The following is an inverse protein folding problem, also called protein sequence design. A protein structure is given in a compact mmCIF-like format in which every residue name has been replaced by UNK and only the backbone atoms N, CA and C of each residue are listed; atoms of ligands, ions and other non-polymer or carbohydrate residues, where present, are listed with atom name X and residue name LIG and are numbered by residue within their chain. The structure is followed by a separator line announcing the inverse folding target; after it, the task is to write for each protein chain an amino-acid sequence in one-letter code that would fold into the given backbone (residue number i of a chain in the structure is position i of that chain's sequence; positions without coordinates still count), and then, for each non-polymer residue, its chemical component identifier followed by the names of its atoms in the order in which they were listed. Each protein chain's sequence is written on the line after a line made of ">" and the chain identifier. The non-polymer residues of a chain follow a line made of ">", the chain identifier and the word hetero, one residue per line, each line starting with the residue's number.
data_IF_905043371049
#
_entry.id   IF_905043371049
#
_cell.length_a   1.000
_cell.length_b   1.000
_cell.length_c   1.000
_cell.angle_alpha   90.00
_cell.angle_beta   90.00
_cell.angle_gamma   90.00
#
_symmetry.space_group_name_H-M   'P 1'
#
loop_
_entity.id
_entity.type
_entity.pdbx_description
1 polymer ?
#
# COMPACT_ATOMS: atom_id res chain seq x y z
N UNK A 1 -3.91 22.23 4.18
CA UNK A 1 -3.80 21.41 4.88
C UNK A 1 -2.64 20.55 5.05
N UNK A 2 -1.47 21.57 5.57
CA UNK A 2 0.10 20.64 5.60
C UNK A 2 -0.59 19.63 6.94
N UNK A 3 -0.29 18.64 6.65
CA UNK A 3 -0.32 17.44 7.45
C UNK A 3 1.43 17.23 7.59
N UNK A 4 1.78 17.03 8.40
CA UNK A 4 3.52 16.73 9.11
C UNK A 4 3.44 14.97 9.65
N UNK A 5 3.15 14.45 8.66
CA UNK A 5 3.72 12.74 8.56
C UNK A 5 4.86 12.68 7.77
N UNK A 6 5.50 11.86 7.98
CA UNK A 6 6.20 11.27 7.62
C UNK A 6 6.42 10.67 6.42
N UNK A 7 5.31 10.03 6.23
CA UNK A 7 4.50 9.97 4.84
C UNK A 7 4.12 10.53 3.98
N UNK A 8 4.77 11.45 2.55
CA UNK A 8 4.44 12.10 1.98
C UNK A 8 3.00 11.29 0.93
N UNK A 9 2.16 12.10 0.54
CA UNK A 9 1.38 11.24 -0.51
C UNK A 9 1.84 10.79 -1.78
N UNK A 10 3.07 10.90 -2.29
CA UNK A 10 4.25 10.42 -3.02
C UNK A 10 4.64 9.16 -2.87
N UNK A 11 5.07 9.16 -1.53
CA UNK A 11 5.27 7.55 -1.36
C UNK A 11 4.32 6.55 -0.95
N UNK A 12 2.92 7.11 -0.74
CA UNK A 12 1.39 6.55 -0.83
C UNK A 12 1.11 5.92 -1.82
N UNK A 13 1.35 6.96 -2.73
CA UNK A 13 1.43 6.21 -4.69
C UNK A 13 2.69 5.38 -5.09
N UNK A 14 3.66 5.67 -4.33
CA UNK A 14 4.44 4.40 -5.01
C UNK A 14 4.71 3.28 -4.68
N UNK A 15 3.87 2.99 -3.31
CA UNK A 15 3.76 2.05 -2.61
C UNK A 15 2.66 1.03 -3.15
N UNK A 16 1.41 1.53 -3.41
CA UNK A 16 0.42 1.68 -4.43
C UNK A 16 0.83 0.87 -5.52
N UNK A 17 1.78 1.52 -6.33
CA UNK A 17 2.37 0.93 -7.78
C UNK A 17 3.70 -0.37 -7.10
N UNK A 18 3.76 -0.34 -6.24
CA UNK A 18 4.97 -1.65 -6.37
C UNK A 18 4.02 -3.05 -5.43
N UNK A 19 3.16 -2.73 -4.69
CA UNK A 19 2.16 -3.82 -4.26
C UNK A 19 1.47 -4.13 -5.72
N UNK A 20 1.03 -3.27 -6.57
CA UNK A 20 0.30 -3.83 -8.12
C UNK A 20 1.05 -4.58 -8.59
N UNK A 21 2.67 -4.20 -8.80
CA UNK A 21 3.55 -4.90 -9.62
C UNK A 21 3.76 -5.86 -9.00
N UNK A 22 3.88 -6.48 -7.83
CA UNK A 22 4.60 -7.41 -6.60
C UNK A 22 3.04 -8.44 -6.91
N UNK A 23 1.78 -8.19 -6.79
CA UNK A 23 0.71 -8.79 -7.38
C UNK A 23 0.52 -9.35 -8.55
N UNK A 24 1.13 -8.65 -9.62
CA UNK A 24 0.98 -9.33 -10.84
C UNK A 24 2.06 -10.48 -11.33
N UNK A 25 3.36 -10.66 -10.23
CA UNK A 25 4.46 -11.34 -10.54
C UNK A 25 3.90 -12.66 -9.31
N UNK A 26 2.36 -12.72 -8.96
CA UNK A 26 2.17 -13.58 -8.08
C UNK A 26 2.29 -15.15 -8.77
N UNK A 27 2.69 -15.88 -8.43
CA UNK A 27 2.61 -17.86 -9.42
C UNK A 27 1.61 -18.42 -8.77
N UNK A 28 1.05 -18.82 -7.43
CA UNK A 28 0.24 -19.36 -6.85
C UNK A 28 -0.80 -19.00 -6.03
N UNK A 29 -0.73 -17.44 -6.12
CA UNK A 29 -1.86 -16.76 -5.41
C UNK A 29 -3.26 -16.04 -6.31
N UNK A 30 -3.87 -16.06 -6.24
CA UNK A 30 -5.38 -15.88 -7.42
C UNK A 30 -4.74 -13.77 -7.10
N UNK A 31 -4.04 -13.58 -8.63
CA UNK A 31 -4.12 -12.28 -8.71
C UNK A 31 -4.89 -11.55 -8.76
N UNK A 32 -5.84 -11.82 -9.42
CA UNK A 32 -7.23 -10.65 -9.35
C UNK A 32 -7.36 -10.24 -8.03
N UNK A 33 -7.67 -11.32 -7.02
CA UNK A 33 -8.28 -11.53 -5.68
C UNK A 33 -7.05 -10.32 -5.00
N UNK A 34 -5.60 -10.62 -5.04
CA UNK A 34 -5.01 -9.78 -4.48
C UNK A 34 -5.08 -7.81 -5.02
N UNK A 35 -5.02 -7.73 -6.40
CA UNK A 35 -4.99 -6.68 -7.24
C UNK A 35 -6.39 -6.19 -6.71
N UNK A 36 -7.46 -6.05 -6.85
CA UNK A 36 -8.70 -6.16 -6.13
C UNK A 36 -8.70 -5.62 -4.49
N UNK A 37 -8.18 -6.51 -3.64
CA UNK A 37 -8.34 -6.48 -2.37
C UNK A 37 -6.96 -4.83 -2.04
N UNK A 38 -6.41 -4.86 -2.73
CA UNK A 38 -4.90 -3.88 -2.37
C UNK A 38 -6.03 -2.33 -3.10
N UNK A 39 -6.90 -2.21 -4.30
CA UNK A 39 -7.27 -1.68 -4.59
C UNK A 39 -7.90 -1.06 -3.53
N UNK A 40 -9.12 -1.76 -2.90
CA UNK A 40 -10.02 -1.84 -1.82
C UNK A 40 -9.74 -1.22 -0.93
N UNK A 41 -8.47 -1.63 -0.35
CA UNK A 41 -7.99 -1.15 0.92
C UNK A 41 -7.87 0.54 0.67
N UNK A 42 -7.16 0.68 -0.42
CA UNK A 42 -6.58 2.54 -0.69
C UNK A 42 -7.77 2.95 -0.61
N UNK A 43 -8.94 2.65 -1.59
CA UNK A 43 -10.04 2.95 -1.72
C UNK A 43 -10.85 3.61 -0.45
N UNK A 44 -10.90 2.61 0.09
CA UNK A 44 -11.58 2.62 1.41
C UNK A 44 -11.30 3.88 3.13
N UNK A 45 -9.50 4.09 2.51
CA UNK A 45 -8.60 4.52 3.54
C UNK A 45 -8.40 6.12 2.78
N UNK A 46 -9.05 6.03 1.69
CA UNK A 46 -9.06 7.57 0.92
C UNK A 46 -9.06 8.80 1.48
N UNK A 47 -10.17 9.04 2.75
CA UNK A 47 -10.49 9.98 3.24
C UNK A 47 -9.94 9.96 4.91
N UNK A 48 -8.48 8.96 5.14
CA UNK A 48 -8.34 8.83 6.38
C UNK A 48 -7.62 9.89 6.52
N UNK A 49 -7.47 10.75 7.44
CA UNK A 49 -6.70 11.76 7.89
C UNK A 49 -5.87 11.82 9.09
N UNK A 50 -5.68 10.63 9.84
CA UNK A 50 -5.11 10.22 11.28
C UNK A 50 -3.70 10.09 10.30
N UNK A 51 -2.18 10.58 11.31
CA UNK A 51 -1.46 10.45 10.82
C UNK A 51 -0.90 8.90 11.41
N UNK A 52 -1.70 8.48 12.51
CA UNK A 52 -0.90 7.43 13.07
C UNK A 52 -1.45 6.42 12.14
N UNK A 53 -2.33 6.28 11.59
CA UNK A 53 -3.50 5.10 10.75
C UNK A 53 -2.51 5.49 9.49
N UNK A 54 -2.70 6.30 8.77
CA UNK A 54 -1.38 6.50 7.80
C UNK A 54 -0.16 5.64 7.83
N UNK A 55 0.36 6.15 8.76
CA UNK A 55 1.91 5.61 8.92
C UNK A 55 1.66 4.42 9.31
N UNK A 56 0.57 3.67 10.08
CA UNK A 56 0.33 2.18 10.19
C UNK A 56 0.11 1.76 9.00
N UNK A 57 -0.73 2.03 8.24
CA UNK A 57 -1.38 1.24 6.94
C UNK A 57 0.07 1.35 6.11
N UNK A 58 0.68 2.66 5.89
CA UNK A 58 2.07 2.83 4.74
C UNK A 58 3.10 1.57 5.59
N UNK A 59 3.17 1.39 6.39
CA UNK A 59 4.17 0.18 7.12
C UNK A 59 3.63 -1.21 7.10
N UNK A 60 2.68 -0.97 7.26
CA UNK A 60 1.74 -2.47 6.87
C UNK A 60 2.31 -3.10 5.32
N UNK A 61 1.91 -2.22 4.42
CA UNK A 61 1.97 -2.53 3.35
C UNK A 61 3.49 -2.41 2.74
N UNK A 62 4.67 -1.81 3.68
CA UNK A 62 5.86 -2.09 3.23
C UNK A 62 6.21 -2.94 3.39
N UNK A 63 5.86 -3.72 4.91
CA UNK A 63 6.60 -5.06 5.33
C UNK A 63 5.90 -6.21 4.55
N UNK A 64 5.00 -6.19 3.50
CA UNK A 64 4.82 -7.02 2.83
C UNK A 64 5.62 -7.41 1.77
N UNK A 65 6.11 -6.32 1.11
CA UNK A 65 6.62 -5.95 -0.28
C UNK A 65 8.29 -6.15 0.61
N UNK A 66 9.03 -5.65 1.42
CA UNK A 66 10.00 -6.39 2.15
C UNK A 66 10.29 -7.76 2.62
N UNK A 67 9.01 -8.41 2.55
CA UNK A 67 8.95 -9.86 3.26
C UNK A 67 9.33 -10.25 2.25
N UNK A 68 8.63 -9.83 0.78
CA UNK A 68 8.62 -10.94 -0.56
C UNK A 68 10.03 -10.15 -1.52
N UNK A 69 11.06 -9.91 -0.76
CA UNK A 69 12.22 -9.41 -1.03
C UNK A 69 11.78 -8.55 -1.96
N UNK A 70 10.72 -7.46 -2.37
CA UNK A 70 10.27 -6.57 -3.58
C UNK A 70 11.36 -5.20 -3.87
N UNK A 71 11.37 -5.01 -2.64
CA UNK A 71 12.29 -3.65 -2.09
C UNK A 71 13.59 -3.84 -1.58
#
# INVERSE_FOLDING_TARGET
>A
MTIPSLTSRRLILRLYRDLRRYGSQLQFTNQEYFLQRVRREFDQNRTLCDPKEIEFCYKRGKALLDQARVI
#
